data_IF_017966966639
#
_entry.id   IF_017966966639
#
_cell.length_a   1.000
_cell.length_b   1.000
_cell.length_c   1.000
_cell.angle_alpha   90.00
_cell.angle_beta   90.00
_cell.angle_gamma   90.00
#
_symmetry.space_group_name_H-M   'P 1'
#
loop_
_entity.id
_entity.type
_entity.pdbx_description
1 polymer ?
#
# COMPACT_ATOMS: atom_id res chain seq x y z
N UNK A 1 34.15 4.36 9.39
CA UNK A 1 33.55 4.35 8.95
C UNK A 1 32.10 3.79 9.09
N UNK A 2 31.23 5.00 9.74
CA UNK A 2 29.88 3.89 10.67
C UNK A 2 29.06 3.29 9.00
N UNK A 3 28.81 2.15 9.55
CA UNK A 3 28.43 1.12 8.35
C UNK A 3 26.93 1.79 8.21
N UNK A 4 26.63 2.35 7.72
CA UNK A 4 25.34 2.53 7.41
C UNK A 4 23.87 1.34 7.93
N UNK A 5 23.44 1.33 8.55
CA UNK A 5 22.36 0.17 9.03
C UNK A 5 21.45 -0.37 7.86
N UNK A 6 21.58 -1.00 7.34
CA UNK A 6 20.23 -1.29 6.38
C UNK A 6 19.23 -1.83 6.53
N UNK A 7 18.58 -0.83 6.18
CA UNK A 7 16.68 -1.11 6.85
C UNK A 7 15.78 -1.73 5.66
N UNK A 8 14.87 -2.81 6.02
CA UNK A 8 13.93 -3.99 5.54
C UNK A 8 12.81 -3.24 5.56
N UNK A 9 12.51 -2.64 4.10
CA UNK A 9 10.85 -1.99 3.75
C UNK A 9 10.11 -2.71 3.41
N UNK A 10 8.69 -2.53 3.09
CA UNK A 10 7.99 -3.66 1.79
C UNK A 10 8.05 -2.66 0.35
N UNK A 11 8.01 -2.27 -0.71
CA UNK A 11 8.30 -2.02 -1.61
C UNK A 11 6.80 -2.51 -2.47
N UNK A 12 6.04 -1.69 -2.55
CA UNK A 12 4.75 -1.85 -3.40
C UNK A 12 4.84 -0.68 -4.63
N UNK A 13 4.73 -1.31 -6.08
CA UNK A 13 5.02 -1.47 -7.14
C UNK A 13 3.58 -0.70 -7.68
N UNK A 14 3.37 0.36 -8.31
CA UNK A 14 2.13 0.32 -9.20
C UNK A 14 2.67 1.20 -11.03
N UNK A 15 1.83 0.31 -11.54
CA UNK A 15 2.01 1.27 -13.04
C UNK A 15 0.97 1.93 -13.48
N UNK A 16 1.53 3.04 -13.40
CA UNK A 16 -0.30 4.35 -13.90
C UNK A 16 -0.34 4.03 -14.71
N UNK A 17 -1.63 4.28 -15.61
CA UNK A 17 -2.04 4.51 -16.68
C UNK A 17 -2.25 6.27 -16.68
N UNK A 18 -1.94 7.40 -17.17
CA UNK A 18 -2.16 8.48 -17.64
C UNK A 18 -1.35 9.24 -16.79
N UNK A 19 -1.49 9.03 -15.36
CA UNK A 19 -0.81 10.13 -14.12
C UNK A 19 -0.11 9.28 -12.87
N UNK A 20 0.91 10.12 -12.34
CA UNK A 20 1.24 9.62 -11.31
C UNK A 20 0.01 10.57 -10.09
N UNK A 21 0.34 9.94 -8.87
CA UNK A 21 -1.17 10.64 -8.08
C UNK A 21 -0.21 11.18 -6.62
N UNK A 22 -0.41 12.48 -6.43
CA UNK A 22 0.36 13.17 -5.35
C UNK A 22 -0.63 14.03 -4.75
N UNK A 23 -1.05 13.66 -3.58
CA UNK A 23 -0.68 12.46 -2.60
C UNK A 23 -1.21 10.94 -3.23
N UNK A 24 -0.73 9.99 -3.02
CA UNK A 24 -0.89 8.81 -3.79
C UNK A 24 -2.76 8.50 -3.48
N UNK A 25 -3.13 7.63 -3.71
CA UNK A 25 -4.97 7.29 -3.75
C UNK A 25 -5.03 6.26 -2.17
N UNK A 26 -5.44 6.80 -1.40
CA UNK A 26 -5.82 6.46 -0.15
C UNK A 26 -5.94 4.20 0.05
N UNK A 27 -6.76 4.02 -1.19
CA UNK A 27 -6.16 2.34 -0.77
C UNK A 27 -4.96 1.73 -1.36
N UNK A 28 -4.07 2.85 -2.03
CA UNK A 28 -2.40 2.46 -2.39
C UNK A 28 -2.10 2.05 -0.77
N UNK A 29 -2.19 3.36 -0.18
CA UNK A 29 -1.41 3.63 0.93
C UNK A 29 -2.04 2.54 2.12
N UNK A 30 -3.16 2.01 2.26
CA UNK A 30 -4.06 0.92 2.79
C UNK A 30 -3.26 -0.18 2.61
N UNK A 31 -3.38 -0.67 1.20
CA UNK A 31 -2.50 -1.87 1.15
C UNK A 31 -1.44 -1.83 1.35
N UNK A 32 -0.19 -0.84 1.24
CA UNK A 32 0.84 -1.03 1.65
C UNK A 32 1.32 -1.25 3.36
N UNK A 33 -0.06 -0.35 3.99
CA UNK A 33 0.22 -0.16 5.41
C UNK A 33 -0.53 -2.00 6.02
N UNK A 34 -1.39 -2.24 5.19
CA UNK A 34 -1.60 -3.72 4.91
C UNK A 34 -0.19 -4.59 5.15
N UNK A 35 0.55 -4.11 4.21
CA UNK A 35 1.63 -5.23 4.21
C UNK A 35 2.84 -5.19 4.95
N UNK A 36 3.11 -3.86 5.35
CA UNK A 36 3.86 -3.47 6.58
C UNK A 36 3.66 -4.57 8.02
N UNK A 37 2.19 -4.59 8.39
CA UNK A 37 1.65 -5.39 9.37
C UNK A 37 1.89 -6.48 9.15
N UNK A 38 1.75 -6.99 7.98
CA UNK A 38 1.96 -8.64 7.84
C UNK A 38 3.12 -9.19 8.17
N UNK A 39 4.51 -8.30 7.70
CA UNK A 39 5.76 -8.48 7.35
C UNK A 39 6.29 -8.18 8.80
N UNK A 40 5.86 -7.51 9.95
CA UNK A 40 6.79 -6.65 10.85
C UNK A 40 6.81 -5.50 10.47
N UNK A 41 6.82 -5.13 9.42
CA UNK A 41 7.90 -3.75 9.19
C UNK A 41 7.08 -2.65 9.19
N UNK A 42 7.90 -1.36 9.73
CA UNK A 42 7.92 -0.27 10.15
C UNK A 42 7.65 0.62 8.96
N UNK A 43 8.20 0.63 7.80
CA UNK A 43 8.03 1.30 7.00
C UNK A 43 8.10 0.36 5.21
N UNK A 44 7.56 1.46 4.39
CA UNK A 44 6.53 1.04 3.02
C UNK A 44 7.33 2.43 2.05
N UNK A 45 7.65 2.01 0.85
CA UNK A 45 7.86 2.49 -0.29
C UNK A 45 7.36 2.69 -1.34
N UNK A 46 5.69 3.19 -1.45
CA UNK A 46 5.01 3.21 -2.39
C UNK A 46 5.53 3.68 -3.95
N UNK A 47 5.94 2.93 -4.64
CA UNK A 47 6.66 3.33 -6.09
C UNK A 47 5.84 3.38 -7.45
N UNK A 48 5.12 4.67 -8.11
CA UNK A 48 4.35 4.38 -8.82
C UNK A 48 5.16 5.03 -10.29
N UNK A 49 5.21 4.03 -11.05
CA UNK A 49 5.94 3.93 -12.42
C UNK A 49 4.97 4.44 -13.11
N UNK A 50 5.28 5.78 -13.77
CA UNK A 50 4.14 6.06 -15.37
C UNK A 50 5.37 5.70 -16.64
N UNK A 51 4.70 4.89 -17.71
CA UNK A 51 4.58 4.58 -18.70
C UNK A 51 5.37 5.59 -20.00
N UNK A 52 6.06 5.87 -20.66
CA UNK A 52 6.44 7.18 -21.56
C UNK A 52 6.03 6.33 -23.15
N UNK A 53 5.05 6.77 -24.02
CA UNK A 53 5.15 6.38 -24.98
C UNK A 53 6.41 7.20 -26.15
N UNK A 54 7.34 6.46 -26.56
CA UNK A 54 8.45 6.48 -27.13
C UNK A 54 8.28 6.07 -28.31
N UNK A 55 8.64 6.92 -29.58
CA UNK A 55 8.21 6.85 -30.72
C UNK A 55 9.26 5.69 -31.28
N UNK A 56 8.46 4.88 -31.92
CA UNK A 56 9.44 3.38 -32.27
C UNK A 56 9.49 1.85 -31.21
N UNK A 57 9.19 2.72 -30.04
CA UNK A 57 8.70 1.41 -28.80
C UNK A 57 7.41 0.96 -28.59
N UNK A 58 7.44 -0.41 -28.81
CA UNK A 58 5.90 -0.70 -28.03
C UNK A 58 5.44 -0.20 -26.97
N UNK A 59 4.03 0.37 -26.88
CA UNK A 59 3.69 0.87 -25.57
C UNK A 59 3.71 0.30 -24.71
N UNK A 60 4.54 0.45 -23.42
CA UNK A 60 4.64 -0.21 -22.31
C UNK A 60 6.23 -0.79 -21.69
N UNK A 61 6.80 -0.84 -22.63
CA UNK A 61 8.47 -1.72 -22.69
C UNK A 61 9.46 -0.64 -21.86
N UNK A 62 8.73 0.71 -21.71
CA UNK A 62 10.08 1.65 -20.71
C UNK A 62 9.60 2.76 -19.81
N UNK A 63 9.54 2.45 -18.41
CA UNK A 63 9.28 3.20 -17.55
C UNK A 63 10.27 5.03 -17.74
N UNK A 64 9.35 5.64 -17.99
CA UNK A 64 9.56 7.24 -17.92
C UNK A 64 9.86 7.71 -17.18
N UNK A 65 8.91 8.33 -16.07
CA UNK A 65 8.65 8.64 -14.49
C UNK A 65 8.27 7.85 -13.73
N UNK A 66 9.71 7.57 -12.38
CA UNK A 66 9.11 7.20 -11.60
C UNK A 66 8.78 8.27 -9.78
N UNK A 67 8.14 7.92 -9.34
CA UNK A 67 7.65 8.64 -8.29
C UNK A 67 7.60 7.81 -7.00
N UNK A 68 8.35 8.34 -5.95
CA UNK A 68 8.43 7.01 -4.85
C UNK A 68 8.18 8.20 -3.46
N UNK A 69 6.58 7.46 -3.02
CA UNK A 69 6.13 7.92 -1.55
C UNK A 69 6.40 7.04 -0.39
N UNK A 70 7.67 7.41 0.43
CA UNK A 70 7.99 6.93 1.95
C UNK A 70 7.21 6.91 2.96
N UNK A 71 6.64 5.87 3.53
CA UNK A 71 5.36 6.08 4.27
C UNK A 71 6.23 5.26 5.71
N UNK A 72 6.25 5.87 6.91
CA UNK A 72 6.44 5.25 8.26
C UNK A 72 4.59 5.00 8.96
N UNK A 73 4.96 3.52 9.07
CA UNK A 73 4.12 3.26 10.08
C UNK A 73 4.50 2.76 11.45
N UNK A 74 5.28 3.43 11.58
CA UNK A 74 5.35 3.04 13.64
C UNK A 74 4.33 3.43 13.99
N UNK A 75 4.20 3.28 15.39
CA UNK A 75 3.27 3.57 16.37
C UNK A 75 3.77 5.00 16.84
N UNK A 76 2.48 5.65 16.61
CA UNK A 76 2.54 7.46 16.96
C UNK A 76 2.92 8.47 15.48
N UNK A 77 3.25 7.62 14.61
CA UNK A 77 3.73 8.13 12.93
C UNK A 77 2.29 8.94 12.92
N UNK A 78 2.25 9.93 12.01
CA UNK A 78 1.63 10.48 11.07
C UNK A 78 0.84 9.58 10.16
N UNK A 79 1.52 9.15 9.01
CA UNK A 79 0.55 8.05 8.56
C UNK A 79 -0.09 7.01 8.94
N UNK A 80 0.45 6.34 9.86
CA UNK A 80 -0.67 5.59 10.63
C UNK A 80 -1.68 5.76 11.24
N UNK A 81 -1.62 7.24 11.59
CA UNK A 81 -2.77 8.00 12.34
C UNK A 81 -4.05 7.21 11.58
N UNK A 82 -4.47 7.81 10.62
CA UNK A 82 -6.13 7.23 9.39
C UNK A 82 -6.07 5.68 9.69
N UNK A 83 -4.67 5.14 9.41
CA UNK A 83 -4.93 3.70 10.03
C UNK A 83 -5.62 3.00 11.00
N UNK A 84 -5.19 3.93 11.95
CA UNK A 84 -5.04 3.16 13.57
C UNK A 84 -6.87 3.77 13.76
N UNK A 85 -7.14 4.86 13.82
CA UNK A 85 -7.93 5.61 13.80
C UNK A 85 -9.54 5.03 13.15
N UNK A 86 -9.04 4.71 12.24
CA UNK A 86 -10.34 4.43 10.93
C UNK A 86 -10.59 3.22 10.62
N UNK A 87 -9.16 2.81 9.54
CA UNK A 87 -9.41 1.91 8.39
C UNK A 87 -9.56 0.06 9.93
N UNK A 88 -8.99 0.09 10.31
CA UNK A 88 -8.04 -0.96 12.03
C UNK A 88 -9.38 -1.19 12.14
N UNK A 89 -10.35 -0.29 12.86
CA UNK A 89 -11.44 -0.99 13.66
C UNK A 89 -12.84 -0.87 12.40
N UNK A 90 -12.50 -0.46 11.28
CA UNK A 90 -13.56 -1.12 10.16
C UNK A 90 -13.43 -2.22 9.80
N UNK A 91 -12.03 -2.62 9.55
CA UNK A 91 -11.57 -4.18 9.10
C UNK A 91 -12.45 -5.04 10.30
N UNK A 92 -12.22 -4.81 11.74
CA UNK A 92 -12.46 -5.58 12.86
C UNK A 92 -14.14 -5.91 12.25
N UNK A 93 -14.97 -4.37 12.35
CA UNK A 93 -16.16 -4.63 12.17
C UNK A 93 -16.90 -5.73 10.79
N UNK A 94 -15.53 -5.37 9.86
CA UNK A 94 -16.33 -6.44 8.69
C UNK A 94 -15.75 -7.87 8.83
N UNK A 95 -14.74 -8.17 9.67
CA UNK A 95 -14.25 -9.26 10.06
C UNK A 95 -15.73 -10.26 11.03
N UNK A 96 -16.22 -9.30 12.16
CA UNK A 96 -16.79 -9.60 13.04
C UNK A 96 -18.23 -10.15 12.21
N UNK A 97 -18.76 -9.05 10.65
CA UNK A 97 -19.97 -9.57 10.20
C UNK A 97 -19.43 -10.95 9.58
N UNK A 98 -18.38 -11.08 8.56
CA UNK A 98 -18.24 -12.46 8.22
C UNK A 98 -18.34 -13.62 9.05
N UNK A 99 -17.84 -13.38 10.43
CA UNK A 99 -18.15 -14.54 11.16
C UNK A 99 -19.22 -14.66 11.88
N UNK A 100 -20.27 -14.05 11.99
CA UNK A 100 -21.37 -13.82 12.40
C UNK A 100 -22.36 -14.85 10.85
N UNK A 101 -22.05 -14.40 10.02
CA UNK A 101 -22.70 -14.84 8.69
C UNK A 101 -22.11 -16.65 8.22
N UNK A 102 -20.93 -16.48 8.51
CA UNK A 102 -20.36 -18.01 8.63
C UNK A 102 -21.00 -18.65 9.73
N UNK A 103 -21.36 -18.31 11.29
CA UNK A 103 -22.06 -19.02 12.00
C UNK A 103 -23.56 -19.12 11.72
N UNK A 104 -24.30 -18.49 11.39
CA UNK A 104 -25.69 -18.68 10.53
C UNK A 104 -26.08 -20.04 8.84
N UNK A 105 -25.84 -21.40 9.71
CA UNK A 105 -26.16 -22.31 9.12
C UNK A 105 -27.08 -22.07 7.91
N UNK A 106 -28.02 -21.04 8.17
CA UNK A 106 -29.38 -20.81 6.70
C UNK A 106 -28.64 -20.27 5.91
N UNK A 107 -27.63 -19.77 6.04
CA UNK A 107 -26.90 -18.65 5.14
C UNK A 107 -25.54 -19.27 4.38
N UNK A 108 -25.25 -20.59 4.65
CA UNK A 108 -23.93 -20.86 4.53
C UNK A 108 -24.57 -21.61 3.50
N UNK A 109 -23.81 -21.07 2.10
CA UNK A 109 -23.98 -21.97 0.29
C UNK A 109 -23.41 -23.70 0.95
#
# INVERSE_FOLDING_TARGET
VYGQATETLVVEVKHRIGSIKTPPNLYDVVQLCCYCRVYGLRRGHLVQCLREESPGTPLGLTVGKLHVTSLDFSEGSPDRKGWDQHVLPALYRVAAAVYAARADESIRL
#
